data_IF_151187965968
#
_entry.id   IF_151187965968
#
_cell.length_a   1.000
_cell.length_b   1.000
_cell.length_c   1.000
_cell.angle_alpha   90.00
_cell.angle_beta   90.00
_cell.angle_gamma   90.00
#
_symmetry.space_group_name_H-M   'P 1'
#
loop_
_entity.id
_entity.type
_entity.pdbx_description
1 polymer ?
#
# COMPACT_ATOMS: atom_id res chain seq x y z
N UNK A 1 38.80 13.91 -3.77
CA UNK A 1 38.65 13.79 -4.05
C UNK A 1 38.08 13.12 -3.38
N UNK A 2 37.96 13.09 -3.07
CA UNK A 2 37.39 12.35 -3.00
C UNK A 2 36.79 12.48 -2.21
N UNK A 3 36.58 12.04 -2.51
CA UNK A 3 36.06 11.43 -2.30
C UNK A 3 35.23 11.56 -1.82
N UNK A 4 35.80 11.16 -2.10
CA UNK A 4 34.81 10.54 -1.43
C UNK A 4 33.53 10.18 -0.97
N UNK A 5 33.94 10.11 -1.39
CA UNK A 5 33.26 10.22 -1.07
C UNK A 5 32.94 9.33 -0.33
N UNK A 6 33.09 9.56 -0.04
CA UNK A 6 32.67 9.04 -0.09
C UNK A 6 31.63 9.26 0.37
N UNK A 7 31.76 9.02 0.48
CA UNK A 7 31.12 9.43 0.68
C UNK A 7 30.13 8.93 1.22
N UNK A 8 30.09 8.84 1.14
CA UNK A 8 29.17 8.32 1.55
C UNK A 8 28.46 7.45 2.04
N UNK A 9 28.68 7.70 1.61
CA UNK A 9 27.79 7.41 2.09
C UNK A 9 27.36 7.10 2.73
N UNK A 10 27.60 6.79 2.68
CA UNK A 10 26.05 5.96 2.58
C UNK A 10 26.10 6.28 4.25
N UNK A 11 25.82 6.07 3.82
CA UNK A 11 25.41 6.80 4.83
C UNK A 11 24.84 7.01 5.35
N UNK A 12 24.26 6.11 5.58
CA UNK A 12 23.31 6.36 5.92
C UNK A 12 22.31 6.44 5.55
N UNK A 13 22.43 6.71 4.97
CA UNK A 13 21.72 7.11 4.96
C UNK A 13 20.47 6.46 4.65
N UNK A 14 20.97 5.74 4.71
CA UNK A 14 20.13 4.55 4.62
C UNK A 14 18.52 4.80 4.80
N UNK A 15 18.47 5.47 5.62
CA UNK A 15 17.18 5.68 6.10
C UNK A 15 16.15 6.47 4.64
N UNK A 16 16.82 6.94 4.34
CA UNK A 16 16.01 7.90 3.36
C UNK A 16 16.31 7.10 1.57
N UNK A 17 15.49 6.44 1.56
CA UNK A 17 15.15 5.83 0.29
C UNK A 17 15.33 6.90 -1.01
N UNK A 18 16.41 6.77 -2.22
CA UNK A 18 15.51 6.93 -3.09
C UNK A 18 14.56 7.82 -3.52
N UNK A 19 14.18 8.66 -3.79
CA UNK A 19 12.95 9.70 -4.17
C UNK A 19 12.35 8.15 -5.27
N UNK A 20 11.48 8.25 -5.40
CA UNK A 20 10.57 7.35 -6.34
C UNK A 20 9.74 8.17 -7.37
N UNK A 21 10.06 8.34 -8.39
CA UNK A 21 9.01 8.46 -9.32
C UNK A 21 8.19 7.94 -10.19
N UNK A 22 6.68 8.66 -10.12
CA UNK A 22 5.38 8.16 -10.44
C UNK A 22 5.24 8.87 -12.04
N UNK A 23 4.71 7.72 -13.12
CA UNK A 23 4.51 8.37 -14.33
C UNK A 23 3.37 8.78 -13.90
N UNK A 24 2.95 9.57 -14.80
CA UNK A 24 1.23 10.15 -15.53
C UNK A 24 0.50 8.99 -15.12
N UNK A 25 0.85 7.81 -15.96
CA UNK A 25 -0.16 6.71 -16.04
C UNK A 25 0.28 5.86 -14.97
N UNK A 26 -0.30 5.45 -14.17
CA UNK A 26 -0.15 4.33 -13.15
C UNK A 26 -1.66 3.70 -12.74
N UNK A 27 -1.25 2.90 -11.90
CA UNK A 27 -1.80 1.53 -11.86
C UNK A 27 -2.57 1.77 -10.53
N UNK A 28 -4.18 1.58 -9.55
CA UNK A 28 -4.25 1.77 -8.29
C UNK A 28 -4.54 0.29 -7.96
N UNK A 29 -4.35 -0.06 -6.96
CA UNK A 29 -4.29 -1.14 -6.38
C UNK A 29 -4.76 -1.20 -5.04
N UNK A 30 -6.49 -1.69 -4.94
CA UNK A 30 -7.24 -1.71 -3.89
C UNK A 30 -7.05 -3.32 -3.49
N UNK A 31 -7.10 -3.43 -2.12
CA UNK A 31 -6.82 -4.51 -1.44
C UNK A 31 -7.92 -4.68 -0.18
N UNK A 32 -9.47 -5.07 -0.70
CA UNK A 32 -10.14 -5.25 0.54
C UNK A 32 -10.16 -6.00 1.21
N UNK A 33 -10.07 -6.29 2.94
CA UNK A 33 -9.63 -7.01 3.64
C UNK A 33 -10.45 -6.81 4.97
N UNK A 34 -10.67 -7.80 6.41
CA UNK A 34 -11.24 -7.19 7.30
C UNK A 34 -10.03 -6.61 8.38
N UNK A 35 -10.86 -6.24 9.24
CA UNK A 35 -9.62 -5.43 10.24
C UNK A 35 -8.74 -6.67 10.72
N UNK A 36 -9.31 -8.02 11.33
CA UNK A 36 -8.97 -8.63 11.98
C UNK A 36 -8.37 -10.08 11.35
N UNK A 37 -7.79 -9.95 10.20
CA UNK A 37 -6.92 -10.60 9.46
C UNK A 37 -6.30 -10.50 9.68
N UNK A 38 -5.39 -12.06 10.02
CA UNK A 38 -4.11 -11.71 10.40
C UNK A 38 -2.83 -12.47 9.47
N UNK A 39 -1.54 -12.29 9.34
CA UNK A 39 -0.59 -12.77 8.59
C UNK A 39 0.75 -13.35 9.83
N UNK A 40 1.01 -14.06 9.63
CA UNK A 40 2.52 -14.70 10.70
C UNK A 40 2.03 -13.47 12.40
N UNK A 41 1.20 -13.97 12.72
CA UNK A 41 0.70 -13.44 13.61
C UNK A 41 0.42 -11.72 14.13
N UNK A 42 0.55 -11.39 12.90
CA UNK A 42 0.51 -9.80 12.60
C UNK A 42 -0.79 -9.54 12.61
N UNK A 43 -1.46 -8.37 12.33
CA UNK A 43 -2.54 -7.89 11.73
C UNK A 43 -2.27 -7.57 10.25
N UNK A 44 -2.71 -8.59 8.97
CA UNK A 44 -2.75 -8.57 8.19
C UNK A 44 -2.05 -7.16 7.02
N UNK A 45 -2.97 -6.09 7.43
CA UNK A 45 -2.99 -4.51 6.75
C UNK A 45 -1.71 -4.19 6.73
N UNK A 46 -1.48 -4.56 8.28
CA UNK A 46 -0.02 -4.07 8.66
C UNK A 46 1.24 -4.96 7.69
N UNK A 47 0.98 -6.07 7.87
CA UNK A 47 2.01 -6.51 7.00
C UNK A 47 1.90 -5.88 5.51
N UNK A 48 0.67 -6.06 4.74
CA UNK A 48 0.88 -5.69 3.44
C UNK A 48 1.46 -4.12 3.44
N UNK A 49 1.27 -3.34 4.00
CA UNK A 49 1.32 -1.73 4.40
C UNK A 49 3.37 -1.98 4.20
N UNK A 50 4.02 -2.56 5.39
CA UNK A 50 5.46 -3.03 5.50
C UNK A 50 5.90 -3.39 4.08
N UNK A 51 5.62 -4.44 3.60
CA UNK A 51 5.77 -5.40 2.93
C UNK A 51 5.80 -4.25 1.34
N UNK A 52 4.87 -3.49 1.26
CA UNK A 52 4.66 -2.40 -0.27
C UNK A 52 6.14 -1.55 0.41
N UNK A 53 6.09 -1.11 1.40
CA UNK A 53 7.52 -0.17 2.12
C UNK A 53 8.70 -1.31 1.86
N UNK A 54 8.45 -2.36 2.04
CA UNK A 54 10.33 -2.82 2.17
C UNK A 54 10.35 -2.80 0.28
N UNK A 55 9.83 -3.34 -0.51
CA UNK A 55 9.90 -3.52 -1.69
C UNK A 55 9.41 -2.20 -2.40
N UNK A 56 9.67 -0.86 -1.73
CA UNK A 56 9.54 0.57 -2.11
C UNK A 56 8.87 1.03 -3.23
N UNK A 57 6.90 -0.06 -3.37
CA UNK A 57 6.22 0.63 -3.96
C UNK A 57 5.89 2.44 -3.33
N UNK A 58 5.45 3.17 -4.34
CA UNK A 58 5.93 4.80 -3.98
C UNK A 58 4.37 5.12 -2.78
N UNK A 59 3.89 4.32 -2.43
CA UNK A 59 3.01 4.19 -1.21
C UNK A 59 2.05 3.57 -1.12
N UNK A 60 1.72 4.03 0.48
CA UNK A 60 0.27 2.88 0.66
C UNK A 60 -0.68 3.48 1.90
N UNK A 61 -1.93 3.44 1.70
CA UNK A 61 -3.16 3.63 2.47
C UNK A 61 -4.01 3.24 3.12
N UNK A 62 -4.23 3.10 4.67
CA UNK A 62 -5.12 1.86 4.67
C UNK A 62 -6.23 3.05 5.22
N UNK A 63 -7.36 2.48 4.30
CA UNK A 63 -8.60 3.48 4.82
C UNK A 63 -9.61 2.05 6.01
N UNK A 64 -10.31 2.33 6.48
CA UNK A 64 -11.32 1.85 7.70
C UNK A 64 -13.17 2.27 7.32
N UNK A 65 -13.69 1.66 6.98
CA UNK A 65 -14.83 1.36 6.73
C UNK A 65 -15.76 1.24 8.36
N UNK A 66 -16.96 1.60 7.82
CA UNK A 66 -17.64 2.00 9.58
C UNK A 66 -18.85 0.76 9.21
N UNK A 67 -19.04 0.39 7.93
CA UNK A 67 -20.24 -0.55 7.51
C UNK A 67 -19.27 -1.29 6.50
N UNK A 68 -19.59 -3.20 6.79
CA UNK A 68 -19.58 -2.94 5.05
C UNK A 68 -19.74 -4.86 5.08
N UNK A 69 -19.42 -5.41 4.10
CA UNK A 69 -19.44 -7.22 4.23
C UNK A 69 -19.00 -7.53 3.00
N UNK A 70 -18.42 -8.87 3.00
CA UNK A 70 -17.90 -9.25 1.99
C UNK A 70 -17.89 -10.55 1.37
N UNK A 71 -17.58 -11.28 1.37
CA UNK A 71 -18.00 -12.74 0.76
C UNK A 71 -18.49 -13.92 1.79
N UNK A 72 -18.13 -13.52 3.23
CA UNK A 72 -19.08 -14.12 4.03
C UNK A 72 -20.19 -13.56 4.28
N UNK A 73 -20.43 -12.69 3.92
CA UNK A 73 -22.18 -11.55 4.16
C UNK A 73 -22.61 -11.36 5.31
N UNK A 74 -21.63 -11.37 6.43
CA UNK A 74 -21.21 -11.54 7.47
C UNK A 74 -20.96 -9.25 7.81
N UNK A 75 -22.17 -8.89 7.95
CA UNK A 75 -22.43 -7.27 8.39
C UNK A 75 -20.77 -6.97 9.13
N UNK A 76 -19.85 -6.26 9.30
CA UNK A 76 -19.19 -5.28 10.25
C UNK A 76 -19.36 -3.78 10.40
N UNK A 77 -19.46 -3.66 11.35
CA UNK A 77 -20.42 -2.38 11.84
C UNK A 77 -19.62 -1.41 12.81
N UNK A 78 -19.34 -0.31 13.39
CA UNK A 78 -19.56 0.21 14.67
C UNK A 78 -20.32 0.08 15.36
N UNK A 79 -21.86 0.31 14.74
CA UNK A 79 -22.96 0.47 15.77
C UNK A 79 -22.98 -0.56 16.35
N UNK A 80 -22.67 -1.84 16.32
CA UNK A 80 -22.74 -3.10 16.74
C UNK A 80 -21.95 -2.79 18.48
N UNK A 81 -22.52 -3.02 19.87
CA UNK A 81 -21.93 -3.03 20.93
C UNK A 81 -20.96 -3.54 21.18
N UNK A 82 -20.19 -4.57 19.98
CA UNK A 82 -19.28 -5.53 20.10
C UNK A 82 -17.79 -4.90 20.08
N UNK A 83 -16.99 -4.64 20.93
CA UNK A 83 -16.02 -4.23 20.99
C UNK A 83 -14.74 -4.60 20.00
N UNK A 84 -14.87 -5.41 19.33
CA UNK A 84 -14.00 -6.58 18.77
C UNK A 84 -14.45 -6.32 17.62
N UNK A 85 -15.27 -5.72 16.98
CA UNK A 85 -15.01 -5.65 15.65
C UNK A 85 -14.43 -5.37 14.29
N UNK A 86 -14.72 -6.42 13.56
CA UNK A 86 -13.82 -6.47 12.25
C UNK A 86 -14.28 -5.78 11.18
N UNK A 87 -14.03 -4.69 11.10
CA UNK A 87 -14.06 -3.59 10.09
C UNK A 87 -14.20 -3.92 8.90
N UNK A 88 -14.47 -3.22 7.89
CA UNK A 88 -13.73 -3.35 6.51
C UNK A 88 -12.30 -2.77 6.40
N UNK A 89 -11.67 -2.84 5.54
CA UNK A 89 -10.60 -2.25 5.35
C UNK A 89 -10.06 -1.91 4.23
N UNK A 90 -9.36 -0.66 3.36
CA UNK A 90 -8.94 -1.15 2.07
C UNK A 90 -7.47 -0.57 2.23
N UNK A 91 -6.84 -1.19 1.47
CA UNK A 91 -5.32 -0.75 1.55
C UNK A 91 -5.34 -0.09 -0.65
N UNK A 92 -5.11 1.02 -0.31
CA UNK A 92 -5.27 1.69 -1.64
C UNK A 92 -3.31 2.23 -1.92
N UNK A 93 -2.61 1.58 -3.15
CA UNK A 93 -1.78 1.26 -3.17
C UNK A 93 -1.37 1.73 -4.68
N UNK A 94 -0.91 2.92 -5.51
CA UNK A 94 -0.33 3.75 -6.58
C UNK A 94 1.31 3.49 -7.05
N UNK A 95 1.27 2.77 -7.93
CA UNK A 95 2.15 2.81 -8.75
C UNK A 95 2.58 2.53 -10.38
N UNK A 96 3.14 1.84 -10.88
CA UNK A 96 3.33 1.60 -12.15
C UNK A 96 2.46 0.18 -12.31
N UNK A 97 2.22 0.09 -13.48
CA UNK A 97 1.79 -1.35 -13.56
C UNK A 97 2.55 -2.52 -13.26
N UNK A 98 3.57 -2.22 -14.11
CA UNK A 98 5.03 -3.38 -13.62
C UNK A 98 5.05 -3.36 -12.67
N UNK A 99 4.87 -2.51 -11.35
CA UNK A 99 5.39 -2.35 -10.18
C UNK A 99 4.13 -2.96 -9.18
N UNK A 100 3.15 -2.75 -9.70
CA UNK A 100 2.38 -3.42 -9.05
C UNK A 100 2.07 -4.71 -9.48
N UNK A 101 1.90 -5.20 -10.48
CA UNK A 101 1.78 -6.37 -11.28
C UNK A 101 2.55 -7.35 -10.75
N UNK A 102 4.27 -6.51 -10.31
CA UNK A 102 5.33 -7.80 -9.73
C UNK A 102 4.80 -8.14 -7.93
N UNK A 103 4.31 -7.05 -7.24
CA UNK A 103 3.76 -7.17 -6.04
C UNK A 103 2.38 -7.67 -6.07
N UNK A 104 1.91 -8.17 -7.16
CA UNK A 104 0.68 -9.26 -6.63
C UNK A 104 1.01 -10.77 -6.25
N UNK A 105 1.86 -11.47 -7.09
CA UNK A 105 2.48 -12.53 -6.32
C UNK A 105 2.66 -12.70 -5.42
N UNK A 106 3.48 -11.33 -4.23
CA UNK A 106 3.78 -11.16 -2.99
C UNK A 106 2.62 -11.26 -2.47
N UNK A 107 1.26 -10.54 -2.45
CA UNK A 107 0.12 -10.10 -2.41
C UNK A 107 -0.60 -11.55 -1.70
N UNK A 108 -0.47 -12.03 -3.03
CA UNK A 108 -1.36 -13.45 -2.86
C UNK A 108 -0.62 -14.47 -1.83
N UNK A 109 0.59 -14.84 -1.82
CA UNK A 109 0.81 -15.18 -0.72
C UNK A 109 1.21 -14.71 1.17
N UNK A 110 0.33 -13.76 0.85
CA UNK A 110 -0.05 -13.18 2.71
C UNK A 110 -1.25 -13.17 2.63
N UNK A 111 -2.29 -13.26 1.29
CA UNK A 111 -4.07 -12.98 1.89
C UNK A 111 -4.52 -14.57 2.00
N UNK A 112 -4.84 -14.64 2.75
CA UNK A 112 -6.01 -15.85 3.09
C UNK A 112 -7.60 -15.99 2.18
N UNK A 113 -7.88 -14.58 1.98
CA UNK A 113 -9.23 -14.12 1.24
C UNK A 113 -9.14 -12.83 1.00
N UNK A 114 -10.39 -12.43 0.65
CA UNK A 114 -10.30 -10.76 0.04
C UNK A 114 -10.77 -10.02 -0.85
N UNK A 115 -10.98 -9.35 -1.63
CA UNK A 115 -11.24 -9.03 -3.09
C UNK A 115 -9.76 -7.57 -3.12
N UNK A 116 -9.40 -8.24 -4.15
CA UNK A 116 -7.98 -7.27 -4.76
C UNK A 116 -8.39 -6.96 -6.26
N UNK A 117 -8.39 -5.44 -6.57
CA UNK A 117 -9.14 -5.01 -7.47
C UNK A 117 -7.79 -3.93 -8.21
N UNK A 118 -7.43 -3.66 -9.43
CA UNK A 118 -6.81 -2.81 -10.32
C UNK A 118 -7.22 -2.24 -11.18
N UNK A 119 -7.35 -1.03 -11.59
CA UNK A 119 -7.61 0.29 -11.97
C UNK A 119 -6.33 1.23 -12.60
N UNK A 120 -6.63 1.48 -13.45
CA UNK A 120 -5.53 2.88 -14.01
C UNK A 120 -6.34 3.56 -13.83
N UNK A 121 -5.35 4.70 -13.50
CA UNK A 121 -5.41 6.20 -12.72
C UNK A 121 -4.37 6.90 -13.25
N UNK A 122 -4.55 8.24 -13.22
CA UNK A 122 -3.79 9.31 -13.79
C UNK A 122 -3.03 9.93 -12.04
N UNK A 123 -1.70 9.83 -12.64
CA UNK A 123 -1.50 10.60 -11.51
C UNK A 123 -0.86 12.41 -11.72
N UNK A 124 -1.10 13.02 -11.17
CA UNK A 124 -1.45 14.72 -11.83
C UNK A 124 0.02 15.22 -10.32
N UNK A 125 0.13 14.65 -9.16
CA UNK A 125 1.51 14.89 -8.63
C UNK A 125 1.58 14.14 -8.02
N UNK A 126 3.00 14.02 -7.07
CA UNK A 126 3.24 12.83 -6.11
C UNK A 126 4.67 13.51 -5.65
N UNK A 127 4.78 13.43 -4.26
CA UNK A 127 5.49 13.59 -3.65
C UNK A 127 5.93 15.21 -3.48
N UNK A 128 6.40 15.98 -3.09
CA UNK A 128 7.35 17.59 -2.68
C UNK A 128 6.78 17.90 -4.13
N UNK A 129 6.07 19.32 -3.87
CA UNK A 129 5.37 20.48 -4.87
C UNK A 129 6.90 20.45 -5.34
N UNK A 130 6.69 19.93 -6.50
CA UNK A 130 7.39 19.85 -7.71
C UNK A 130 6.22 20.45 -9.05
N UNK A 131 6.50 21.51 -9.76
CA UNK A 131 5.31 21.76 -10.60
C UNK A 131 5.69 20.53 -11.59
N UNK A 132 4.60 19.90 -12.12
CA UNK A 132 4.69 18.87 -13.36
C UNK A 132 4.95 19.49 -14.40
N UNK A 133 5.26 19.42 -15.64
CA UNK A 133 5.41 20.28 -17.37
C UNK A 133 3.97 20.00 -17.92
N UNK A 134 3.02 20.75 -17.74
CA UNK A 134 1.74 20.45 -18.92
C UNK A 134 2.19 19.22 -19.47
N UNK A 135 1.09 18.30 -19.51
CA UNK A 135 0.99 16.89 -20.64
C UNK A 135 1.04 17.57 -21.88
#
# INVERSE_FOLDING_TARGET
MFAASLRLSPRGNSTEAEPVNLPRDAMLLRVFIGEDAKFQHRPLYQAIVLKAREVHLAGATVLRGPLGFGHSTRLHSTRILDVRENLPLVIEIVDTEDKIKAFLPVLDGMMPGGLVTLEKVQVLQYGEHVKHAPA
#
